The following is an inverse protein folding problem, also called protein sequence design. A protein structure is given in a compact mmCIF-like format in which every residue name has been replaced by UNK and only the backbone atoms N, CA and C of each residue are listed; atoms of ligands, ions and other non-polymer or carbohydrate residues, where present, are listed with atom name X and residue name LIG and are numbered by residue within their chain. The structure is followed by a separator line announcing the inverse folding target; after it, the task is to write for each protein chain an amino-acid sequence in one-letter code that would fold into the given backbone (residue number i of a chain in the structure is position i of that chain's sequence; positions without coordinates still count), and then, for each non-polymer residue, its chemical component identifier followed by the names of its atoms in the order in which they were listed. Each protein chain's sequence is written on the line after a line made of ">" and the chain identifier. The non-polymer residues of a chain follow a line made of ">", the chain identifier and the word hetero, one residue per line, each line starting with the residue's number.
data_IF_584268636399
#
_entry.id   IF_584268636399
#
_cell.length_a   1.000
_cell.length_b   1.000
_cell.length_c   1.000
_cell.angle_alpha   90.00
_cell.angle_beta   90.00
_cell.angle_gamma   90.00
#
_symmetry.space_group_name_H-M   'P 1'
#
loop_
_entity.id
_entity.type
_entity.pdbx_description
1 polymer ?
#
# COMPACT_ATOMS: atom_id res chain seq x y z
N UNK A 1 19.44 19.37 -1.06
CA UNK A 1 19.34 17.96 -1.08
C UNK A 1 17.70 17.39 -1.66
N UNK A 2 17.48 17.18 -2.63
CA UNK A 2 16.41 16.70 -3.06
C UNK A 2 15.84 15.47 -2.18
N UNK A 3 14.97 15.63 -1.48
CA UNK A 3 14.36 14.73 -0.36
C UNK A 3 13.35 13.69 -1.82
N UNK A 4 14.44 12.41 -1.57
CA UNK A 4 13.69 10.95 -2.43
C UNK A 4 12.18 11.47 -2.47
N UNK A 5 11.36 11.50 -3.58
CA UNK A 5 9.70 11.90 -3.67
C UNK A 5 9.54 10.16 -3.36
N UNK A 6 8.82 9.71 -2.28
CA UNK A 6 8.47 8.75 -1.85
C UNK A 6 7.72 7.84 -2.63
N UNK A 7 8.00 6.99 -3.55
CA UNK A 7 6.83 5.95 -3.95
C UNK A 7 5.70 5.72 -2.98
N UNK A 8 4.71 6.24 -3.34
CA UNK A 8 3.42 5.63 -2.38
C UNK A 8 2.90 4.35 -2.64
N UNK A 9 2.89 3.63 -3.78
CA UNK A 9 2.79 2.57 -4.12
C UNK A 9 4.11 1.55 -3.12
N UNK A 10 5.23 1.66 -3.46
CA UNK A 10 6.15 1.02 -2.96
C UNK A 10 6.31 1.09 -1.63
N UNK A 11 6.05 2.33 -0.58
CA UNK A 11 5.71 2.63 0.65
C UNK A 11 4.53 1.19 1.27
N UNK A 12 3.48 1.78 0.92
CA UNK A 12 2.27 1.28 0.79
C UNK A 12 2.62 -0.87 0.99
N UNK A 13 2.90 -0.90 -0.43
CA UNK A 13 2.96 -2.36 -0.50
C UNK A 13 4.07 -3.02 0.14
N UNK A 14 5.37 -2.40 0.54
CA UNK A 14 6.02 -2.67 1.64
C UNK A 14 5.75 -2.65 3.13
N UNK A 15 4.66 -1.84 3.62
CA UNK A 15 4.36 -1.59 4.95
C UNK A 15 3.71 -2.97 5.32
N UNK A 16 2.09 -2.97 4.16
CA UNK A 16 1.65 -4.25 4.60
C UNK A 16 2.10 -5.43 4.59
N UNK A 17 3.48 -5.61 3.68
CA UNK A 17 4.14 -6.91 3.78
C UNK A 17 4.88 -7.21 5.20
N UNK A 18 5.62 -6.06 5.58
CA UNK A 18 6.72 -6.32 7.08
C UNK A 18 5.59 -6.76 8.26
N UNK A 19 4.35 -5.98 8.02
CA UNK A 19 3.64 -6.43 9.08
C UNK A 19 2.84 -7.25 9.13
N UNK A 20 2.73 -8.08 7.76
CA UNK A 20 1.96 -9.07 7.48
C UNK A 20 0.73 -9.38 7.62
N UNK A 21 -0.01 -7.64 7.02
CA UNK A 21 -1.56 -6.97 7.43
C UNK A 21 -2.06 -7.81 6.62
N UNK A 22 -3.36 -8.19 6.62
CA UNK A 22 -3.96 -8.86 5.97
C UNK A 22 -4.77 -7.79 4.95
N UNK A 23 -4.86 -7.81 3.72
CA UNK A 23 -5.74 -7.49 2.68
C UNK A 23 -6.27 -7.90 1.92
N UNK A 24 -7.49 -6.67 2.04
CA UNK A 24 -8.55 -6.84 0.27
C UNK A 24 -7.89 -6.16 -0.79
N UNK A 25 -7.64 -7.13 -2.04
CA UNK A 25 -7.53 -6.64 -2.94
C UNK A 25 -8.69 -6.83 -3.65
N UNK A 26 -9.64 -5.88 -4.17
CA UNK A 26 -10.76 -6.11 -5.48
C UNK A 26 -10.21 -5.62 -6.80
N UNK A 27 -10.53 -6.96 -7.53
CA UNK A 27 -10.28 -6.74 -9.48
C UNK A 27 -10.89 -5.79 -9.84
N UNK A 28 -10.93 -5.76 -11.08
CA UNK A 28 -11.30 -5.07 -12.19
C UNK A 28 -12.79 -5.13 -12.38
N UNK A 29 -12.65 -6.64 -12.19
CA UNK A 29 -14.40 -7.46 -12.66
C UNK A 29 -15.17 -7.27 -11.62
N UNK A 30 -14.54 -7.16 -10.47
CA UNK A 30 -15.37 -6.66 -9.07
C UNK A 30 -15.11 -8.34 -8.15
N UNK A 31 -14.58 -9.32 -8.85
CA UNK A 31 -14.20 -10.23 -7.69
C UNK A 31 -13.07 -9.66 -6.71
N UNK A 32 -12.61 -10.42 -5.88
CA UNK A 32 -12.17 -9.84 -4.73
C UNK A 32 -11.38 -11.19 -4.42
N UNK A 33 -10.24 -10.77 -3.80
CA UNK A 33 -8.89 -12.20 -3.22
C UNK A 33 -8.42 -11.58 -1.64
N UNK A 34 -8.43 -12.18 -1.09
CA UNK A 34 -7.99 -11.88 0.18
C UNK A 34 -6.92 -12.74 1.16
N UNK A 35 -5.44 -11.91 1.14
CA UNK A 35 -4.25 -12.78 2.11
C UNK A 35 -3.43 -11.67 2.45
N UNK A 36 -2.17 -12.02 2.99
CA UNK A 36 -1.38 -11.48 3.07
C UNK A 36 -0.07 -11.58 1.90
N UNK A 37 0.74 -10.07 1.73
CA UNK A 37 1.17 -9.32 1.04
C UNK A 37 2.72 -10.21 1.11
N UNK A 38 3.40 -11.36 0.41
CA UNK A 38 4.25 -11.84 0.40
C UNK A 38 5.70 -11.14 -0.24
N UNK A 39 5.46 -11.10 -1.26
CA UNK A 39 6.29 -9.89 -2.28
C UNK A 39 5.21 -9.22 -3.20
N UNK A 40 6.12 -8.33 -4.22
CA UNK A 40 6.12 -7.57 -4.96
C UNK A 40 6.51 -7.17 -6.18
N UNK A 41 6.25 -7.11 -7.10
CA UNK A 41 7.48 -6.56 -7.93
C UNK A 41 7.15 -5.06 -8.71
N UNK A 42 7.54 -4.62 -10.14
CA UNK A 42 6.62 -3.65 -10.39
C UNK A 42 5.61 -4.07 -11.35
N UNK A 43 5.03 -4.93 -11.20
CA UNK A 43 3.79 -6.02 -11.92
C UNK A 43 3.06 -6.64 -11.37
N UNK A 44 3.30 -7.29 -10.41
CA UNK A 44 2.86 -8.09 -9.52
C UNK A 44 3.16 -8.37 -8.13
N UNK A 45 1.82 -8.80 -7.50
CA UNK A 45 2.12 -9.00 -6.23
C UNK A 45 1.54 -10.79 -5.70
N UNK A 46 2.68 -11.00 -5.01
CA UNK A 46 2.33 -12.66 -4.35
C UNK A 46 1.37 -12.14 -3.02
N UNK A 47 0.68 -13.16 -2.88
CA UNK A 47 -0.56 -12.94 -2.07
C UNK A 47 -0.34 -14.16 -1.41
N UNK A 48 -0.84 -14.64 -0.05
CA UNK A 48 -0.84 -15.80 0.54
C UNK A 48 -1.87 -16.02 1.35
N UNK A 49 -2.80 -16.92 0.97
CA UNK A 49 -3.67 -17.22 1.60
C UNK A 49 -3.98 -18.74 1.80
N UNK A 50 -4.09 -19.32 3.40
CA UNK A 50 -3.81 -20.98 3.64
C UNK A 50 -3.31 -21.69 3.21
N UNK A 51 -1.66 -20.99 3.19
CA UNK A 51 -0.80 -21.29 3.02
C UNK A 51 -0.49 -21.65 0.92
N UNK A 52 -1.56 -21.13 0.93
CA UNK A 52 -1.07 -20.93 -1.01
C UNK A 52 -0.86 -19.57 -1.20
N UNK A 53 -0.33 -19.64 -2.21
CA UNK A 53 0.17 -18.72 -2.93
C UNK A 53 -0.21 -18.23 -4.26
N UNK A 54 -0.78 -16.36 -4.43
CA UNK A 54 -0.87 -16.66 -5.76
C UNK A 54 -0.90 -15.51 -6.54
N UNK A 55 -0.19 -15.34 -7.44
CA UNK A 55 0.21 -14.30 -7.97
C UNK A 55 -0.76 -13.10 -8.56
N UNK A 56 -0.85 -12.07 -8.30
CA UNK A 56 -1.76 -11.22 -8.80
C UNK A 56 -0.83 -9.94 -9.83
N UNK A 57 -1.58 -9.98 -10.85
CA UNK A 57 -1.24 -8.87 -11.58
C UNK A 57 -1.85 -7.45 -11.57
N UNK A 58 -0.83 -6.49 -11.16
CA UNK A 58 -1.32 -5.38 -11.00
C UNK A 58 -2.41 -4.62 -11.93
N UNK A 59 -2.73 -4.71 -12.69
CA UNK A 59 -3.52 -4.36 -14.37
C UNK A 59 -4.44 -4.99 -13.81
N UNK A 60 -4.80 -5.83 -13.54
CA UNK A 60 -6.39 -6.58 -13.16
C UNK A 60 -6.54 -6.48 -11.61
N UNK A 61 -5.79 -5.12 -10.58
CA UNK A 61 -6.34 -4.65 -9.85
C UNK A 61 -7.13 -3.04 -9.47
N UNK A 62 -8.07 -3.32 -9.05
CA UNK A 62 -8.88 -1.69 -8.52
C UNK A 62 -8.35 -1.63 -7.53
N UNK A 63 -8.49 -1.96 -6.35
CA UNK A 63 -8.28 -0.98 -5.00
C UNK A 63 -7.74 -2.30 -3.94
N UNK A 64 -6.66 -1.98 -3.00
CA UNK A 64 -5.91 -2.64 -2.18
C UNK A 64 -6.70 -2.10 -1.02
N UNK A 65 -7.13 -2.74 0.37
CA UNK A 65 -7.62 -2.29 1.32
C UNK A 65 -6.90 -3.25 2.31
N UNK A 66 -5.82 -2.19 3.51
CA UNK A 66 -5.67 -3.13 4.98
C UNK A 66 -6.63 -3.43 5.46
N UNK A 67 -6.89 -4.88 6.06
CA UNK A 67 -7.53 -4.93 7.40
C UNK A 67 -7.34 -3.70 8.98
N UNK A 68 -6.05 -3.10 8.56
CA UNK A 68 -6.01 -2.28 9.91
C UNK A 68 -5.06 -0.99 9.46
N UNK A 69 -5.75 0.14 9.71
CA UNK A 69 -4.81 1.48 9.14
C UNK A 69 -3.70 1.15 9.28
N UNK A 70 -2.74 1.64 8.02
CA UNK A 70 -1.45 2.11 8.03
C UNK A 70 -1.04 3.74 8.80
N UNK A 71 0.46 3.47 9.33
CA UNK A 71 0.29 5.03 9.60
C UNK A 71 1.50 5.40 8.48
N UNK A 72 0.90 6.14 7.76
CA UNK A 72 1.42 6.87 6.52
C UNK A 72 2.22 8.22 7.35
N UNK A 73 2.01 8.72 8.50
CA UNK A 73 1.91 10.17 9.15
C UNK A 73 3.50 10.35 9.53
N UNK A 74 4.14 9.41 9.26
CA UNK A 74 5.93 9.90 9.61
C UNK A 74 6.26 10.01 8.20
N UNK A 75 6.15 10.21 7.16
CA UNK A 75 6.89 10.43 5.79
C UNK A 75 5.80 11.36 4.95
N UNK A 76 4.05 12.01 5.25
CA UNK A 76 3.68 13.36 4.61
C UNK A 76 4.43 14.34 5.37
N UNK A 77 5.03 15.55 3.85
CA UNK A 77 5.08 16.48 4.60
C UNK A 77 4.18 16.96 4.96
N UNK A 78 4.30 17.79 6.65
CA UNK A 78 3.72 18.31 6.91
C UNK A 78 3.91 20.10 6.27
N UNK A 79 3.14 20.28 5.90
CA UNK A 79 2.66 21.56 5.14
C UNK A 79 2.66 22.69 6.58
N UNK A 80 3.70 22.94 6.92
CA UNK A 80 3.68 24.34 8.58
C UNK A 80 2.76 24.98 7.93
N UNK A 81 1.53 25.38 8.31
CA UNK A 81 1.01 26.06 7.69
C UNK A 81 1.25 27.77 8.56
N UNK A 82 2.46 28.61 8.50
CA UNK A 82 2.78 29.29 8.94
C UNK A 82 1.44 30.61 8.96
N UNK A 83 1.01 30.21 9.45
CA UNK A 83 -0.31 31.94 9.87
C UNK A 83 1.02 32.79 10.58
N UNK A 84 1.17 33.48 9.17
CA UNK A 84 1.89 35.18 9.69
C UNK A 84 0.81 35.74 10.53
N UNK A 85 0.58 36.11 11.73
CA UNK A 85 -0.21 37.22 12.57
C UNK A 85 0.14 38.23 11.96
N UNK A 86 0.11 38.98 11.39
CA UNK A 86 0.47 40.71 10.75
C UNK A 86 -0.19 41.92 11.85
N UNK A 87 0.95 42.10 12.37
CA UNK A 87 0.22 42.69 13.62
C UNK A 87 0.88 44.66 12.76
#
# INVERSE_FOLDING_TARGET
>A
MNKPAINLQDGFLNQVRKDAVIVTIYLVNGFQVRGIVRGFDNFTIILENDGKHELVYKHAISTIIPAKALDFASDAPRTESTFTDES
#
